data_IF_620710976089
#
_entry.id   IF_620710976089
#
_cell.length_a   1.000
_cell.length_b   1.000
_cell.length_c   1.000
_cell.angle_alpha   90.00
_cell.angle_beta   90.00
_cell.angle_gamma   90.00
#
_symmetry.space_group_name_H-M   'P 1'
#
loop_
_entity.id
_entity.type
_entity.pdbx_description
1 polymer ?
#
# COMPACT_ATOMS: atom_id res chain seq x y z
N UNK A 1 3.43 10.88 -26.42
CA UNK A 1 2.71 11.95 -26.13
C UNK A 1 2.24 11.79 -24.47
N UNK A 2 1.76 10.07 -24.65
CA UNK A 2 1.94 10.15 -22.66
C UNK A 2 3.05 10.20 -22.04
N UNK A 3 4.04 8.99 -22.65
CA UNK A 3 5.12 8.86 -21.78
C UNK A 3 5.71 10.24 -21.35
N UNK A 4 5.88 10.88 -22.36
CA UNK A 4 6.17 12.50 -21.47
C UNK A 4 5.49 13.13 -20.57
N UNK A 5 4.07 13.18 -20.24
CA UNK A 5 3.64 13.32 -18.76
C UNK A 5 4.34 12.13 -17.96
N UNK A 6 4.27 11.31 -17.87
CA UNK A 6 4.59 10.28 -17.21
C UNK A 6 5.90 10.54 -16.40
N UNK A 7 7.07 11.24 -17.31
CA UNK A 7 8.09 11.52 -17.33
C UNK A 7 7.96 12.58 -16.41
N UNK A 8 7.61 13.35 -16.80
CA UNK A 8 7.57 14.88 -16.30
C UNK A 8 7.11 15.31 -14.85
N UNK A 9 5.85 14.29 -14.94
CA UNK A 9 5.16 13.97 -13.17
C UNK A 9 6.18 13.13 -12.50
N UNK A 10 6.81 12.39 -12.82
CA UNK A 10 7.92 11.71 -11.73
C UNK A 10 9.00 12.65 -11.77
N UNK A 11 9.30 13.46 -12.37
CA UNK A 11 10.93 14.05 -12.35
C UNK A 11 10.09 15.21 -11.68
N UNK A 12 9.52 15.70 -11.54
CA UNK A 12 8.75 16.70 -10.57
C UNK A 12 8.42 16.52 -9.35
N UNK A 13 7.98 15.44 -9.02
CA UNK A 13 7.40 14.76 -7.64
C UNK A 13 8.56 14.46 -7.57
N UNK A 14 9.57 13.63 -7.55
CA UNK A 14 10.82 13.29 -7.21
C UNK A 14 11.87 14.17 -6.90
N UNK A 15 12.09 15.14 -7.55
CA UNK A 15 12.65 16.44 -7.38
C UNK A 15 12.43 17.32 -5.81
N UNK A 16 10.95 17.12 -6.04
CA UNK A 16 10.01 17.87 -4.73
C UNK A 16 10.56 17.39 -3.56
N UNK A 17 10.26 15.83 -3.60
CA UNK A 17 10.31 15.02 -2.86
C UNK A 17 11.81 14.85 -1.85
N UNK A 18 12.97 15.44 -2.82
CA UNK A 18 14.14 15.18 -2.36
C UNK A 18 14.62 16.13 -1.39
N UNK A 19 14.53 17.54 -2.00
CA UNK A 19 14.38 18.40 -1.57
C UNK A 19 13.93 18.72 -0.23
N UNK A 20 12.24 18.21 -0.21
CA UNK A 20 12.06 18.37 1.17
C UNK A 20 12.80 17.31 1.99
N UNK A 21 13.05 16.28 1.74
CA UNK A 21 13.88 15.25 2.76
C UNK A 21 15.02 15.57 3.39
N UNK A 22 16.03 16.23 2.05
CA UNK A 22 17.15 17.08 2.84
C UNK A 22 17.09 18.38 3.49
N UNK A 23 16.07 18.84 2.82
CA UNK A 23 15.78 20.27 4.33
C UNK A 23 15.26 19.45 5.37
N UNK A 24 14.37 18.27 5.74
CA UNK A 24 14.25 17.85 6.86
C UNK A 24 15.72 17.20 7.88
N UNK A 25 16.40 16.16 6.64
CA UNK A 25 17.41 15.92 7.61
C UNK A 25 18.34 17.14 8.02
N UNK A 26 18.90 18.53 7.44
CA UNK A 26 19.39 19.12 7.74
C UNK A 26 18.88 20.14 9.09
N UNK A 27 17.10 20.53 9.20
CA UNK A 27 16.62 20.43 10.23
C UNK A 27 16.86 20.00 11.28
N UNK A 28 16.68 18.52 11.12
CA UNK A 28 16.56 17.37 12.58
C UNK A 28 17.80 17.54 12.88
N UNK A 29 18.78 17.54 12.18
CA UNK A 29 20.33 17.66 13.22
C UNK A 29 20.57 19.01 13.23
N UNK A 30 20.46 19.70 12.78
CA UNK A 30 20.27 21.41 13.43
C UNK A 30 19.50 21.35 14.73
N UNK A 31 18.44 20.79 15.14
CA UNK A 31 17.85 20.25 16.54
C UNK A 31 17.87 19.35 17.37
N UNK A 32 18.67 18.05 17.04
CA UNK A 32 19.25 17.19 17.68
C UNK A 32 20.95 18.24 18.68
N UNK A 33 21.51 18.87 17.20
CA UNK A 33 22.48 19.61 17.98
C UNK A 33 22.32 20.72 19.17
N UNK A 34 20.78 20.96 19.20
CA UNK A 34 20.76 22.08 19.96
C UNK A 34 20.22 21.46 21.64
N UNK A 35 19.99 20.15 21.36
CA UNK A 35 19.35 19.32 22.57
C UNK A 35 20.84 19.12 24.15
N UNK A 36 20.16 19.25 25.00
CA UNK A 36 21.02 19.14 26.40
C UNK A 36 21.40 17.95 26.48
N UNK A 37 22.97 18.14 26.83
CA UNK A 37 23.33 16.36 27.45
C UNK A 37 22.37 15.22 28.09
N UNK A 38 21.36 15.90 29.02
CA UNK A 38 20.79 15.18 29.64
C UNK A 38 19.56 14.33 28.76
N UNK A 39 19.13 15.34 27.25
CA UNK A 39 18.43 14.85 26.84
C UNK A 39 19.21 12.91 25.72
N UNK A 40 20.46 13.20 25.62
CA UNK A 40 21.55 11.97 25.22
C UNK A 40 21.56 10.99 26.12
N UNK A 41 21.83 11.26 27.54
CA UNK A 41 21.46 10.53 28.76
C UNK A 41 20.38 9.41 28.81
N UNK A 42 19.36 10.18 28.75
CA UNK A 42 18.01 9.50 29.22
C UNK A 42 17.19 8.71 27.42
N UNK A 43 17.23 9.30 26.16
CA UNK A 43 16.70 8.91 25.33
C UNK A 43 17.42 8.49 23.98
N UNK A 44 18.59 8.38 24.44
CA UNK A 44 19.25 8.16 23.19
C UNK A 44 20.60 7.24 23.98
N UNK A 45 20.53 5.88 23.03
CA UNK A 45 21.45 4.79 23.88
C UNK A 45 23.08 5.28 22.63
N UNK A 46 22.40 5.94 21.65
CA UNK A 46 24.02 6.31 20.76
C UNK A 46 23.68 7.28 19.48
N UNK A 47 24.67 8.19 19.49
CA UNK A 47 24.32 9.42 18.62
C UNK A 47 24.12 8.98 17.47
N UNK A 48 25.13 7.46 16.91
CA UNK A 48 24.69 6.64 15.80
C UNK A 48 23.32 6.57 15.17
N UNK A 49 22.53 6.04 16.24
CA UNK A 49 21.39 5.59 16.69
C UNK A 49 19.95 7.30 15.69
N UNK A 50 20.34 7.99 16.29
CA UNK A 50 19.92 9.28 15.97
C UNK A 50 20.48 9.58 14.45
N UNK A 51 21.29 9.28 13.84
CA UNK A 51 21.86 9.37 12.33
C UNK A 51 21.04 8.57 11.74
N UNK A 52 21.22 7.06 11.92
CA UNK A 52 20.64 6.22 11.21
C UNK A 52 18.86 6.39 10.91
N UNK A 53 18.31 6.68 12.17
CA UNK A 53 16.72 6.63 12.68
C UNK A 53 16.67 8.13 11.58
N UNK A 54 16.75 9.45 11.48
CA UNK A 54 16.67 10.80 10.74
C UNK A 54 16.87 9.86 9.48
N UNK A 55 18.01 9.21 9.04
CA UNK A 55 18.12 9.08 7.47
C UNK A 55 17.40 8.26 6.96
N UNK A 56 16.62 7.27 8.04
CA UNK A 56 15.75 5.89 7.28
C UNK A 56 14.58 6.94 7.20
N UNK A 57 14.06 7.50 8.27
CA UNK A 57 12.55 8.37 8.56
C UNK A 57 12.30 9.23 6.88
N UNK A 58 13.27 10.28 7.30
CA UNK A 58 13.64 11.04 5.49
C UNK A 58 13.40 10.25 4.22
N UNK A 59 14.43 8.62 4.28
CA UNK A 59 13.60 7.86 3.08
C UNK A 59 12.28 7.64 2.95
N UNK A 60 11.69 7.42 3.90
CA UNK A 60 9.97 7.00 3.98
C UNK A 60 9.29 8.17 3.82
N UNK A 61 9.57 8.98 4.40
CA UNK A 61 9.18 10.56 4.09
C UNK A 61 9.50 10.76 2.29
N UNK A 62 10.52 10.49 1.57
CA UNK A 62 11.09 10.44 0.55
C UNK A 62 10.01 10.33 -0.29
N UNK A 63 9.59 8.95 -0.33
CA UNK A 63 9.12 7.86 -1.07
C UNK A 63 7.61 8.00 -0.77
N UNK A 64 6.92 8.37 0.25
CA UNK A 64 5.20 9.01 0.02
C UNK A 64 5.39 9.83 -0.40
N UNK A 65 5.86 11.04 -0.65
CA UNK A 65 5.62 11.88 -1.26
C UNK A 65 5.88 12.04 -2.95
N UNK A 66 7.18 11.16 -3.51
CA UNK A 66 7.87 10.98 -4.26
C UNK A 66 6.77 10.14 -5.16
N UNK A 67 5.99 9.01 -4.56
CA UNK A 67 5.13 7.64 -4.80
C UNK A 67 3.80 7.55 -4.84
N UNK A 68 3.60 7.91 -2.97
CA UNK A 68 2.10 7.76 -2.58
C UNK A 68 1.38 8.74 -3.46
N UNK A 69 1.83 9.94 -3.11
CA UNK A 69 0.85 11.03 -3.11
C UNK A 69 0.26 11.54 -4.56
N UNK A 70 1.46 11.09 -5.94
CA UNK A 70 1.08 10.82 -7.23
C UNK A 70 0.33 10.16 -7.08
N UNK A 71 0.31 9.53 -6.87
CA UNK A 71 -0.66 7.64 -7.07
C UNK A 71 -2.01 8.43 -6.76
N UNK A 72 -2.41 8.79 -5.32
CA UNK A 72 -3.38 8.88 -4.64
C UNK A 72 -4.01 9.87 -5.65
N UNK A 73 -3.62 11.19 -5.85
CA UNK A 73 -4.00 12.21 -6.82
C UNK A 73 -4.41 11.64 -8.00
N UNK A 74 -3.58 10.86 -8.52
CA UNK A 74 -4.22 10.20 -9.89
C UNK A 74 -5.23 9.44 -10.27
N UNK A 75 -5.81 8.67 -9.02
CA UNK A 75 -6.73 7.38 -8.26
C UNK A 75 -7.94 8.92 -8.26
N UNK A 76 -7.53 9.49 -7.67
CA UNK A 76 -8.46 10.33 -7.00
C UNK A 76 -9.27 11.54 -8.61
N UNK A 77 -8.58 12.04 -9.34
CA UNK A 77 -9.06 12.14 -10.64
C UNK A 77 -9.15 11.60 -11.36
N UNK A 78 -8.75 10.70 -11.44
CA UNK A 78 -9.39 9.44 -12.56
C UNK A 78 -10.87 9.06 -12.24
N UNK A 79 -11.22 8.80 -10.63
CA UNK A 79 -12.40 8.24 -10.29
C UNK A 79 -12.97 9.76 -10.10
N UNK A 80 -13.22 11.02 -10.82
CA UNK A 80 -14.07 12.10 -10.43
C UNK A 80 -14.17 12.00 -11.80
N UNK A 81 -13.36 12.18 -13.09
CA UNK A 81 -13.17 12.48 -14.25
C UNK A 81 -14.33 11.38 -14.96
N UNK A 82 -13.80 9.94 -14.31
CA UNK A 82 -14.41 8.90 -15.17
C UNK A 82 -15.74 8.40 -15.04
N UNK A 83 -16.67 9.43 -13.74
CA UNK A 83 -18.09 9.50 -13.25
C UNK A 83 -18.55 10.62 -14.16
N UNK A 84 -17.80 11.58 -13.79
CA UNK A 84 -18.10 13.35 -14.91
C UNK A 84 -18.34 12.39 -16.23
N UNK A 85 -17.64 11.62 -17.13
CA UNK A 85 -17.64 11.13 -18.14
C UNK A 85 -19.26 10.33 -18.49
N UNK A 86 -19.10 9.26 -17.48
CA UNK A 86 -20.55 8.20 -17.12
C UNK A 86 -22.02 9.14 -17.10
N UNK A 87 -21.77 10.16 -16.71
CA UNK A 87 -22.87 10.89 -16.75
C UNK A 87 -23.08 11.42 -18.00
N UNK A 88 -22.21 12.23 -18.03
CA UNK A 88 -21.88 12.94 -19.23
C UNK A 88 -22.80 12.06 -20.40
N UNK A 89 -22.53 10.96 -20.93
CA UNK A 89 -22.73 9.96 -21.63
C UNK A 89 -24.02 9.28 -21.63
N UNK A 90 -24.22 8.70 -20.44
CA UNK A 90 -25.62 8.08 -20.29
C UNK A 90 -26.30 8.17 -19.16
N UNK A 91 -26.40 9.32 -18.09
CA UNK A 91 -27.05 9.35 -17.10
C UNK A 91 -27.90 8.14 -16.75
N UNK A 92 -28.17 7.47 -17.30
CA UNK A 92 -29.59 6.51 -16.97
C UNK A 92 -28.63 5.21 -16.61
N UNK A 93 -27.79 4.87 -17.25
CA UNK A 93 -26.91 3.92 -16.97
C UNK A 93 -25.94 3.69 -15.93
N UNK A 94 -25.66 5.29 -15.71
CA UNK A 94 -24.66 5.52 -14.86
C UNK A 94 -25.43 5.70 -13.16
N UNK A 95 -26.59 5.75 -13.53
CA UNK A 95 -27.48 5.73 -12.32
C UNK A 95 -27.67 4.52 -11.50
N UNK A 96 -28.00 3.54 -12.71
CA UNK A 96 -28.31 2.11 -12.53
C UNK A 96 -27.19 1.48 -12.19
N UNK A 97 -26.08 1.98 -12.43
CA UNK A 97 -24.20 1.09 -11.89
C UNK A 97 -23.58 1.89 -10.97
N UNK A 98 -23.95 3.21 -10.24
CA UNK A 98 -23.87 4.03 -9.16
C UNK A 98 -23.77 2.88 -7.77
N UNK A 99 -24.90 1.90 -7.86
CA UNK A 99 -24.61 1.20 -6.31
C UNK A 99 -23.46 0.20 -6.37
N UNK A 100 -23.46 -0.45 -7.48
CA UNK A 100 -22.21 -1.40 -7.79
C UNK A 100 -20.84 -0.70 -7.77
N UNK A 101 -20.69 0.54 -7.47
CA UNK A 101 -19.29 0.76 -7.48
C UNK A 101 -19.19 0.69 -5.87
N UNK A 102 -19.86 1.12 -5.41
CA UNK A 102 -19.95 1.48 -3.55
C UNK A 102 -19.75 -0.20 -2.87
N UNK A 103 -20.42 -1.14 -3.53
CA UNK A 103 -20.15 -2.74 -3.64
C UNK A 103 -18.72 -3.09 -3.91
N UNK A 104 -18.20 -2.25 -4.90
CA UNK A 104 -16.81 -3.02 -5.15
C UNK A 104 -15.88 -2.16 -4.09
N UNK A 105 -16.05 -0.74 -3.34
CA UNK A 105 -15.34 0.12 -2.59
C UNK A 105 -14.93 -0.56 -1.66
N UNK A 106 -16.32 -0.50 -0.89
CA UNK A 106 -16.55 -1.48 0.68
C UNK A 106 -15.48 -2.49 1.24
N UNK A 107 -15.74 -4.19 0.00
CA UNK A 107 -14.64 -4.97 0.23
C UNK A 107 -13.02 -4.10 -0.05
N UNK A 108 -12.81 -4.01 -1.01
CA UNK A 108 -11.48 -3.20 -1.24
C UNK A 108 -11.09 -2.51 0.27
N UNK A 109 -11.53 -1.65 0.91
CA UNK A 109 -11.08 -0.79 2.00
C UNK A 109 -10.77 -1.63 3.21
N UNK A 110 -12.21 -2.44 3.46
CA UNK A 110 -12.20 -3.85 4.60
C UNK A 110 -11.18 -4.57 4.17
N UNK A 111 -10.58 -5.27 3.15
CA UNK A 111 -9.52 -5.98 3.11
C UNK A 111 -8.54 -5.73 3.59
N UNK A 112 -8.03 -4.17 2.44
CA UNK A 112 -6.96 -3.32 2.87
C UNK A 112 -7.03 -3.08 4.72
N UNK A 113 -7.66 -2.76 5.37
CA UNK A 113 -7.69 -2.49 6.53
C UNK A 113 -7.31 -3.49 7.31
N UNK A 114 -8.09 -5.03 6.98
CA UNK A 114 -7.59 -6.11 7.86
C UNK A 114 -6.39 -6.56 7.49
N UNK A 115 -5.90 -6.28 6.27
CA UNK A 115 -4.47 -6.96 5.87
C UNK A 115 -2.99 -6.07 6.58
N UNK A 116 -3.70 -4.81 6.89
CA UNK A 116 -2.50 -3.84 7.57
C UNK A 116 -2.36 -4.18 9.18
N UNK A 117 -4.17 -4.46 9.85
CA UNK A 117 -3.74 -4.96 11.28
C UNK A 117 -2.79 -6.62 11.35
N UNK A 118 -2.82 -7.49 10.57
CA UNK A 118 -2.15 -8.55 10.62
C UNK A 118 -0.54 -8.25 9.87
N UNK A 119 -0.21 -7.90 8.64
CA UNK A 119 0.09 -7.02 8.89
C UNK A 119 1.43 -6.76 10.07
N UNK A 120 0.85 -5.62 10.59
CA UNK A 120 1.12 -5.36 11.85
C UNK A 120 1.63 -6.20 12.86
N UNK A 121 1.00 -7.13 13.37
CA UNK A 121 1.13 -8.48 13.74
C UNK A 121 2.23 -8.98 13.76
N UNK A 122 2.68 -9.43 12.18
CA UNK A 122 3.51 -10.32 11.58
C UNK A 122 4.92 -9.73 11.95
N UNK A 123 4.73 -8.08 12.03
CA UNK A 123 5.96 -7.29 12.08
C UNK A 123 6.45 -7.14 13.62
N UNK A 124 5.62 -7.44 14.52
CA UNK A 124 5.90 -7.95 15.89
C UNK A 124 6.38 -8.97 16.50
N UNK A 125 5.82 -10.28 16.10
CA UNK A 125 6.23 -11.13 15.89
C UNK A 125 7.56 -11.61 15.81
N UNK A 126 7.66 -11.23 13.98
CA UNK A 126 9.07 -11.02 13.53
C UNK A 126 10.06 -10.89 14.65
N UNK A 127 10.04 -9.23 14.72
CA UNK A 127 10.95 -8.91 15.82
C UNK A 127 11.50 -9.65 16.79
N UNK A 128 10.43 -10.64 17.78
CA UNK A 128 11.03 -11.10 18.61
C UNK A 128 11.92 -12.56 17.95
N UNK A 129 11.25 -12.81 16.97
CA UNK A 129 12.48 -14.18 16.34
C UNK A 129 13.92 -13.19 15.37
N UNK A 130 13.80 -12.01 15.31
CA UNK A 130 14.72 -10.85 15.23
C UNK A 130 15.94 -10.73 16.20
N UNK A 131 15.41 -10.49 17.75
CA UNK A 131 15.65 -10.56 19.21
C UNK A 131 16.76 -11.43 19.33
N UNK A 132 16.28 -12.63 19.31
CA UNK A 132 17.00 -14.52 19.41
C UNK A 132 17.91 -14.51 18.40
N UNK A 133 17.94 -14.20 16.64
CA UNK A 133 19.15 -14.02 16.15
C UNK A 133 20.33 -13.13 16.29
N UNK A 134 19.76 -11.87 17.00
CA UNK A 134 20.56 -10.72 17.47
C UNK A 134 21.52 -11.04 18.53
N UNK A 135 20.98 -11.81 19.27
CA UNK A 135 21.73 -12.39 20.75
C UNK A 135 22.53 -13.29 20.39
N UNK A 136 22.03 -14.23 18.94
CA UNK A 136 23.06 -15.60 18.80
C UNK A 136 24.50 -14.90 18.02
N UNK A 137 24.11 -14.19 17.41
CA UNK A 137 25.30 -13.13 16.30
C UNK A 137 25.86 -12.89 17.27
N UNK A 138 25.43 -12.11 18.09
CA UNK A 138 26.43 -10.98 19.07
C UNK A 138 27.42 -12.30 19.93
N UNK A 139 26.48 -13.14 20.48
CA UNK A 139 27.53 -14.27 21.03
C UNK A 139 27.87 -15.58 20.43
N UNK A 140 28.24 -15.05 19.12
CA UNK A 140 28.68 -16.55 18.15
C UNK A 140 29.67 -17.63 18.82
N UNK A 141 31.12 -16.76 19.38
CA UNK A 141 31.92 -17.49 19.94
C UNK A 141 31.41 -18.55 20.46
N UNK A 142 30.51 -17.94 21.30
CA UNK A 142 29.89 -18.55 22.65
C UNK A 142 28.98 -19.94 22.43
N UNK A 143 28.31 -19.53 21.22
CA UNK A 143 27.44 -20.63 20.79
C UNK A 143 28.01 -21.60 20.28
N UNK A 144 29.81 -20.97 19.33
CA UNK A 144 30.05 -22.11 18.58
C UNK A 144 31.31 -22.66 19.65
N UNK A 145 31.53 -22.17 20.86
CA UNK A 145 32.33 -22.98 21.97
C UNK A 145 31.32 -24.15 22.53
N UNK A 146 30.04 -23.99 22.89
CA UNK A 146 29.63 -24.82 23.37
C UNK A 146 28.62 -25.94 22.00
N UNK A 147 29.10 -26.02 21.36
CA UNK A 147 28.29 -26.95 19.86
C UNK A 147 26.88 -26.45 20.03
N UNK A 148 26.48 -25.20 20.22
CA UNK A 148 25.28 -24.70 20.72
C UNK A 148 24.06 -24.52 19.24
N UNK A 149 24.64 -24.64 17.98
CA UNK A 149 24.27 -23.71 16.93
C UNK A 149 22.79 -24.68 16.47
N UNK A 150 22.64 -26.63 16.83
CA UNK A 150 21.00 -27.00 16.73
C UNK A 150 20.36 -25.83 18.20
N UNK A 151 20.76 -26.11 19.08
CA UNK A 151 19.70 -25.24 20.23
C UNK A 151 18.86 -24.19 19.57
N UNK A 152 20.05 -23.34 18.98
CA UNK A 152 20.05 -21.91 18.54
C UNK A 152 18.55 -22.02 17.69
N UNK A 153 19.22 -22.74 16.11
CA UNK A 153 18.34 -22.81 15.37
C UNK A 153 16.88 -23.55 15.72
N UNK A 154 16.81 -24.38 16.62
CA UNK A 154 15.22 -24.15 16.89
C UNK A 154 14.62 -23.44 17.72
N UNK A 155 15.38 -23.00 18.80
CA UNK A 155 14.85 -21.40 19.22
C UNK A 155 14.28 -20.40 17.93
N UNK A 156 15.02 -20.06 17.38
CA UNK A 156 14.49 -19.46 16.17
C UNK A 156 13.93 -19.80 15.23
N UNK A 157 13.84 -21.19 15.05
CA UNK A 157 11.96 -21.93 14.19
C UNK A 157 11.19 -21.80 15.58
N UNK A 158 11.30 -21.90 16.21
CA UNK A 158 9.57 -21.81 17.37
C UNK A 158 9.29 -20.37 17.46
N UNK A 159 10.64 -19.29 17.30
CA UNK A 159 10.21 -17.79 17.32
C UNK A 159 9.36 -17.52 16.15
N UNK A 160 9.90 -17.89 15.13
CA UNK A 160 9.14 -17.52 13.78
C UNK A 160 7.56 -18.38 13.51
N UNK A 161 7.28 -19.39 14.26
CA UNK A 161 5.97 -20.24 14.00
C UNK A 161 4.87 -19.34 14.00
N UNK A 162 5.06 -18.17 15.05
CA UNK A 162 3.90 -17.10 14.97
C UNK A 162 4.00 -16.66 13.81
N UNK A 163 4.87 -15.73 13.26
CA UNK A 163 4.89 -15.03 11.84
C UNK A 163 4.88 -16.09 10.57
N UNK A 164 4.80 -17.09 10.97
CA UNK A 164 4.19 -18.37 9.64
C UNK A 164 2.80 -18.78 9.57
N UNK A 165 2.08 -18.96 10.94
CA UNK A 165 0.77 -19.15 11.40
C UNK A 165 0.16 -17.57 10.74
N UNK A 166 0.42 -16.41 11.10
CA UNK A 166 -0.10 -15.41 10.47
C UNK A 166 0.10 -15.17 8.74
N UNK A 167 1.18 -15.42 8.43
CA UNK A 167 1.52 -15.24 6.84
C UNK A 167 0.34 -16.30 6.05
N UNK A 168 0.41 -17.41 6.64
CA UNK A 168 -0.46 -18.23 6.14
C UNK A 168 -2.34 -17.84 6.11
N UNK A 169 -2.61 -16.95 7.30
CA UNK A 169 -4.07 -16.21 7.37
C UNK A 169 -3.96 -14.68 6.63
N UNK A 170 -3.06 -14.04 6.31
CA UNK A 170 -2.78 -13.20 5.72
C UNK A 170 -3.02 -14.14 3.91
N UNK A 171 -2.36 -14.82 3.60
CA UNK A 171 -2.07 -15.24 2.52
C UNK A 171 -3.77 -15.72 2.07
N UNK A 172 -4.37 -16.91 3.10
CA UNK A 172 -5.83 -16.94 2.90
C UNK A 172 -6.66 -15.85 2.65
N UNK A 173 -7.00 -14.77 3.38
CA UNK A 173 -7.56 -13.36 3.53
C UNK A 173 -7.24 -12.82 2.22
N UNK A 174 -5.88 -12.85 1.48
CA UNK A 174 -5.54 -12.31 0.36
C UNK A 174 -5.92 -13.15 -1.08
N UNK A 175 -5.89 -14.32 -1.25
CA UNK A 175 -6.70 -15.26 -2.14
C UNK A 175 -7.90 -14.62 -1.96
N UNK A 176 -8.84 -14.90 -0.73
CA UNK A 176 -10.45 -14.63 -0.75
C UNK A 176 -10.27 -13.01 -1.68
N UNK A 177 -9.52 -12.00 -1.36
CA UNK A 177 -10.26 -10.96 -1.78
C UNK A 177 -9.79 -10.84 -3.31
N UNK A 178 -8.40 -11.53 -4.13
CA UNK A 178 -8.41 -11.74 -5.14
C UNK A 178 -9.58 -12.23 -5.77
N UNK A 179 -9.93 -13.66 -5.00
CA UNK A 179 -11.27 -14.00 -6.15
C UNK A 179 -12.71 -13.28 -5.94
N UNK A 180 -12.68 -12.36 -4.95
CA UNK A 180 -13.91 -11.46 -4.88
C UNK A 180 -14.16 -10.77 -6.03
N UNK A 181 -12.69 -10.47 -6.68
CA UNK A 181 -12.57 -9.81 -8.22
C UNK A 181 -13.74 -10.34 -8.79
N UNK A 182 -14.12 -11.61 -9.24
CA UNK A 182 -15.11 -12.43 -10.00
C UNK A 182 -16.69 -11.16 -9.83
N UNK A 183 -16.99 -10.61 -8.57
CA UNK A 183 -18.32 -9.87 -8.80
C UNK A 183 -18.36 -8.78 -9.52
N UNK A 184 -16.79 -8.15 -10.31
CA UNK A 184 -16.92 -7.34 -11.57
C UNK A 184 -17.46 -7.65 -12.89
N UNK A 185 -17.12 -9.53 -13.26
CA UNK A 185 -17.62 -10.02 -13.98
C UNK A 185 -19.35 -10.02 -13.78
N UNK A 186 -20.31 -9.72 -12.67
CA UNK A 186 -21.30 -9.90 -12.54
C UNK A 186 -21.86 -8.58 -12.79
N UNK A 187 -21.04 -7.57 -12.88
CA UNK A 187 -21.25 -6.11 -12.71
C UNK A 187 -21.30 -6.21 -14.40
N UNK A 188 -20.23 -6.81 -15.41
CA UNK A 188 -20.10 -6.08 -16.53
C UNK A 188 -21.76 -6.91 -17.25
N UNK A 189 -21.51 -8.01 -16.91
CA UNK A 189 -23.24 -8.91 -17.31
C UNK A 189 -24.31 -7.68 -17.16
N UNK A 190 -24.41 -7.24 -15.76
CA UNK A 190 -25.33 -6.17 -15.13
C UNK A 190 -25.36 -5.33 -16.58
N UNK A 191 -24.22 -4.37 -16.77
CA UNK A 191 -24.03 -3.34 -18.03
C UNK A 191 -24.46 -3.97 -19.57
N UNK A 192 -23.89 -5.26 -19.59
CA UNK A 192 -24.23 -5.70 -20.80
C UNK A 192 -25.86 -5.56 -20.86
N UNK A 193 -26.74 -6.54 -19.80
CA UNK A 193 -27.88 -6.95 -20.57
C UNK A 193 -29.18 -5.33 -20.10
N UNK A 194 -28.79 -4.67 -19.24
CA UNK A 194 -29.29 -2.95 -19.08
C UNK A 194 -28.99 -2.22 -20.40
N UNK A 195 -27.42 -2.55 -20.86
CA UNK A 195 -27.54 -1.49 -22.11
C UNK A 195 -28.09 -2.07 -23.11
N UNK A 196 -27.77 -3.35 -23.35
CA UNK A 196 -29.00 -3.92 -24.51
C UNK A 196 -30.18 -3.67 -24.44
N UNK A 197 -31.12 -3.55 -23.43
CA UNK A 197 -32.60 -2.79 -23.34
C UNK A 197 -32.23 -1.37 -23.73
N UNK A 198 -31.14 -0.39 -23.33
CA UNK A 198 -31.50 0.61 -23.52
C UNK A 198 -30.95 0.76 -25.18
N UNK A 199 -30.28 0.21 -25.93
CA UNK A 199 -30.28 0.28 -27.12
C UNK A 199 -31.60 0.30 -27.94
N UNK A 200 -32.09 -0.79 -27.61
CA UNK A 200 -33.92 -1.26 -28.15
C UNK A 200 -34.95 -0.69 -28.06
N UNK A 201 -34.65 -0.40 -26.49
CA UNK A 201 -36.23 0.81 -26.27
C UNK A 201 -35.81 2.15 -27.06
N UNK A 202 -34.26 2.47 -26.75
CA UNK A 202 -34.35 4.02 -26.34
C UNK A 202 -33.33 4.80 -27.58
N UNK A 203 -33.04 4.03 -28.58
CA UNK A 203 -31.69 4.21 -29.66
C UNK A 203 -30.75 4.95 -28.90
N UNK A 204 -30.05 4.36 -27.63
CA UNK A 204 -28.85 4.43 -27.44
C UNK A 204 -27.98 3.79 -28.61
N UNK A 205 -26.39 4.22 -29.18
CA UNK A 205 -25.50 3.76 -29.71
C UNK A 205 -24.89 3.15 -28.51
N UNK A 206 -24.35 1.77 -29.16
CA UNK A 206 -23.85 0.97 -27.87
C UNK A 206 -22.86 1.15 -27.58
N UNK A 207 -21.85 2.40 -28.88
CA UNK A 207 -20.41 2.86 -28.07
C UNK A 207 -20.63 3.82 -26.75
N UNK A 208 -21.69 4.43 -26.47
CA UNK A 208 -22.28 5.35 -25.60
C UNK A 208 -21.96 4.40 -24.19
N UNK A 209 -22.52 3.22 -25.06
CA UNK A 209 -23.48 1.82 -23.36
C UNK A 209 -21.91 1.15 -23.21
N UNK A 210 -21.12 1.25 -23.99
CA UNK A 210 -19.76 0.61 -23.94
C UNK A 210 -18.60 1.68 -22.90
N UNK A 211 -18.76 2.93 -23.26
CA UNK A 211 -17.67 3.45 -22.60
C UNK A 211 -18.55 4.21 -21.48
N UNK A 212 -19.66 4.53 -21.03
CA UNK A 212 -20.26 4.39 -19.80
C UNK A 212 -19.67 3.32 -18.72
N UNK A 213 -19.86 2.02 -19.58
CA UNK A 213 -19.39 1.12 -18.70
C UNK A 213 -17.69 0.85 -18.13
N UNK A 214 -16.87 0.92 -19.40
CA UNK A 214 -15.81 0.72 -18.79
C UNK A 214 -15.27 2.38 -17.92
N UNK A 215 -15.56 3.43 -18.12
CA UNK A 215 -15.75 4.35 -17.44
C UNK A 215 -15.85 4.09 -15.96
N UNK A 216 -16.89 3.46 -15.76
CA UNK A 216 -17.41 3.31 -14.01
C UNK A 216 -16.61 2.00 -13.34
N UNK A 217 -16.37 1.10 -14.66
CA UNK A 217 -15.43 -0.13 -14.44
C UNK A 217 -14.11 0.31 -13.76
N UNK A 218 -13.29 1.14 -14.40
CA UNK A 218 -12.10 1.47 -14.46
C UNK A 218 -12.41 2.40 -13.30
N UNK A 219 -12.91 3.97 -13.40
CA UNK A 219 -13.28 3.94 -12.02
C UNK A 219 -13.07 3.61 -10.88
N UNK A 220 -14.02 2.28 -10.94
CA UNK A 220 -14.19 2.04 -9.34
C UNK A 220 -12.81 1.33 -9.03
N UNK A 221 -12.06 0.58 -9.98
CA UNK A 221 -11.05 -0.07 -10.02
C UNK A 221 -9.89 0.58 -9.50
N UNK A 222 -9.62 1.93 -9.98
CA UNK A 222 -8.85 2.98 -9.67
C UNK A 222 -9.33 3.42 -8.03
N UNK A 223 -9.87 3.25 -7.18
CA UNK A 223 -10.30 3.49 -5.92
C UNK A 223 -9.83 2.10 -5.51
N UNK A 224 -10.37 0.61 -5.60
CA UNK A 224 -10.04 -0.28 -4.56
C UNK A 224 -8.47 -0.86 -4.77
N UNK A 225 -7.96 -0.36 -5.66
CA UNK A 225 -6.51 -0.41 -6.31
C UNK A 225 -5.66 0.18 -5.12
N UNK A 226 -5.84 1.38 -4.82
CA UNK A 226 -4.89 1.97 -4.07
C UNK A 226 -3.89 1.78 -2.72
N UNK A 227 -5.30 0.69 -2.33
CA UNK A 227 -5.03 0.42 -0.81
C UNK A 227 -4.52 -0.88 -1.22
N UNK A 228 -4.03 -1.74 -1.54
CA UNK A 228 -3.36 -3.28 -2.17
C UNK A 228 -2.30 -3.64 -2.42
N UNK A 229 -1.49 -2.72 -3.61
CA UNK A 229 -0.40 -2.53 -4.27
C UNK A 229 0.34 -1.45 -3.37
N UNK A 230 0.28 -0.75 -3.61
CA UNK A 230 1.11 0.47 -3.23
C UNK A 230 1.51 0.37 -1.79
N UNK A 231 0.06 0.13 -0.79
CA UNK A 231 0.48 0.17 0.65
C UNK A 231 0.93 -1.16 1.34
N UNK A 232 0.77 -2.30 0.83
CA UNK A 232 1.61 -3.68 0.98
C UNK A 232 3.09 -3.56 0.14
N UNK A 233 3.31 -3.12 -0.30
CA UNK A 233 5.04 -2.88 -0.70
C UNK A 233 5.82 -2.36 0.09
N UNK A 234 5.29 -1.16 0.11
CA UNK A 234 6.10 0.00 1.06
C UNK A 234 5.66 -0.24 2.52
N UNK A 235 4.96 -0.93 3.12
CA UNK A 235 5.44 -1.17 4.57
C UNK A 235 6.11 -2.91 4.67
N UNK A 236 6.33 -3.24 3.43
CA UNK A 236 7.65 -4.66 3.39
C UNK A 236 8.66 -4.10 2.24
N UNK A 237 9.62 -3.22 2.08
CA UNK A 237 10.62 -2.90 1.74
C UNK A 237 12.13 -4.09 2.48
N UNK A 238 11.68 -4.57 3.78
CA UNK A 238 12.41 -5.48 4.12
C UNK A 238 11.99 -7.07 4.98
N UNK A 239 12.08 -7.65 3.43
CA UNK A 239 11.75 -9.18 3.31
C UNK A 239 12.63 -9.67 2.52
#
# INVERSE_FOLDING_TARGET
MWDIIFFEEGYCWTRTAERQASRMRSRYLKAVLRQDVGYFDLHVTSTAEVITSVSSDSLVIQDVISEKVPVFLTNLFTFIGAYIVAFAVLWRLAIAAFPFVIFLVIPGLMYGRALMGIARKMKVEYNKAGIVAEQALSSIRTVYAFVGESKTMRNYSIALQGTVDLGLKQGLAKGLAIGSNGIVFAIWSFIAYYGSRLIMYRHASGGNVFVTGAAIAIGGLYVSLPSSHSFIITLFPFA
#
